data_IF_225150703433
#
_entry.id   IF_225150703433
#
_cell.length_a   1.000
_cell.length_b   1.000
_cell.length_c   1.000
_cell.angle_alpha   90.00
_cell.angle_beta   90.00
_cell.angle_gamma   90.00
#
_symmetry.space_group_name_H-M   'P 1'
#
loop_
_entity.id
_entity.type
_entity.pdbx_description
1 polymer ?
#
# COMPACT_ATOMS: atom_id res chain seq x y z
N UNK A 1 2.12 5.84 -25.54
CA UNK A 1 2.75 6.13 -24.24
C UNK A 1 4.24 6.56 -24.32
N UNK A 2 4.43 7.45 -23.90
CA UNK A 2 5.97 7.68 -23.77
C UNK A 2 6.59 6.67 -23.04
N UNK A 3 7.55 6.21 -23.87
CA UNK A 3 8.64 5.03 -22.95
C UNK A 3 9.82 6.11 -21.89
N UNK A 4 8.92 5.96 -20.97
CA UNK A 4 9.31 6.18 -19.41
C UNK A 4 10.41 5.68 -19.33
N UNK A 5 11.79 6.59 -18.65
CA UNK A 5 12.90 5.78 -18.25
C UNK A 5 12.75 4.99 -17.11
N UNK A 6 13.54 3.88 -16.48
CA UNK A 6 13.47 3.14 -15.50
C UNK A 6 13.25 3.76 -14.11
N UNK A 7 13.99 5.07 -14.03
CA UNK A 7 13.94 6.00 -13.17
C UNK A 7 12.99 6.85 -12.65
N UNK A 8 11.65 7.11 -14.18
CA UNK A 8 10.58 7.89 -14.09
C UNK A 8 9.65 6.41 -13.62
N UNK A 9 9.64 5.48 -14.34
CA UNK A 9 8.92 4.29 -13.92
C UNK A 9 8.79 4.27 -12.60
N UNK A 10 10.17 4.04 -11.93
CA UNK A 10 10.36 3.90 -10.31
C UNK A 10 9.61 5.19 -9.54
N UNK A 11 9.64 6.08 -10.37
CA UNK A 11 9.32 7.94 -9.30
C UNK A 11 7.80 7.50 -9.14
N UNK A 12 7.20 7.33 -10.56
CA UNK A 12 5.67 7.52 -10.24
C UNK A 12 5.12 6.25 -9.69
N UNK A 13 5.57 4.66 -9.70
CA UNK A 13 4.80 4.19 -8.90
C UNK A 13 5.04 3.75 -7.54
N UNK A 14 6.62 4.49 -7.03
CA UNK A 14 6.96 4.06 -5.61
C UNK A 14 5.79 4.69 -4.63
N UNK A 15 5.68 5.51 -4.96
CA UNK A 15 4.65 6.94 -4.52
C UNK A 15 3.09 6.07 -3.95
N UNK A 16 2.37 5.95 -5.23
CA UNK A 16 1.51 4.80 -4.66
C UNK A 16 1.19 3.49 -3.87
N UNK A 17 2.76 3.00 -4.64
CA UNK A 17 2.68 1.74 -3.17
C UNK A 17 2.94 2.02 -2.07
N UNK A 18 3.79 2.69 -1.60
CA UNK A 18 4.34 2.97 -0.56
C UNK A 18 2.68 3.66 0.47
N UNK A 19 2.01 4.54 -0.28
CA UNK A 19 0.75 4.41 0.22
C UNK A 19 -0.14 3.12 0.31
N UNK A 20 -0.23 2.52 -0.68
CA UNK A 20 -1.17 1.51 -0.66
C UNK A 20 -0.50 0.07 0.84
N UNK A 21 0.47 -0.05 0.49
CA UNK A 21 1.34 -0.57 1.85
C UNK A 21 0.99 -0.19 3.26
N UNK A 22 1.10 1.03 3.56
CA UNK A 22 0.99 2.06 4.32
C UNK A 22 -0.58 2.23 5.12
N UNK A 23 -1.55 2.43 4.27
CA UNK A 23 -2.61 2.31 5.00
C UNK A 23 -3.61 1.15 4.74
N UNK A 24 -2.65 0.00 4.14
CA UNK A 24 -3.56 -1.51 4.16
C UNK A 24 -3.08 -1.68 5.27
N UNK A 25 -1.77 -1.74 6.02
CA UNK A 25 -1.48 -2.24 7.32
C UNK A 25 -2.43 -1.14 8.20
N UNK A 26 -2.00 0.31 8.20
CA UNK A 26 -2.49 1.20 9.07
C UNK A 26 -4.05 0.68 9.44
N UNK A 27 -4.80 0.39 8.71
CA UNK A 27 -6.40 0.10 8.25
C UNK A 27 -6.59 -1.40 9.22
N UNK A 28 -5.97 -2.06 9.07
CA UNK A 28 -5.31 -3.66 10.21
C UNK A 28 -5.37 -3.23 11.33
N UNK A 29 -4.69 -2.51 12.19
CA UNK A 29 -4.17 -1.75 13.00
C UNK A 29 -5.09 -1.22 13.77
N UNK A 30 -5.67 -0.46 12.69
CA UNK A 30 -7.17 0.27 13.31
C UNK A 30 -8.53 -0.25 13.25
N UNK A 31 -8.40 -1.35 12.70
CA UNK A 31 -9.61 -2.34 12.68
C UNK A 31 -9.64 -3.16 14.10
N UNK A 32 -8.21 -3.46 14.19
CA UNK A 32 -7.59 -4.63 15.87
C UNK A 32 -8.10 -3.92 17.27
N UNK A 33 -7.99 -2.29 16.94
CA UNK A 33 -7.71 -1.39 17.97
C UNK A 33 -9.18 -1.31 18.55
N UNK A 34 -10.25 -0.66 17.51
CA UNK A 34 -11.66 -0.50 17.20
C UNK A 34 -12.50 -1.99 18.00
N UNK A 35 -11.39 -3.20 18.03
CA UNK A 35 -12.34 -4.21 18.17
C UNK A 35 -12.15 -4.71 19.98
N UNK A 36 -10.94 -3.95 20.12
CA UNK A 36 -10.08 -4.41 21.38
C UNK A 36 -9.06 -4.57 21.51
N UNK A 37 -8.39 -4.42 20.11
CA UNK A 37 -6.97 -5.30 20.24
C UNK A 37 -5.81 -3.97 20.16
N UNK A 38 -5.46 -3.69 21.28
CA UNK A 38 -4.70 -1.99 21.28
C UNK A 38 -2.97 -2.81 21.04
N UNK A 39 -2.93 -4.02 20.82
CA UNK A 39 -1.81 -4.65 20.69
C UNK A 39 -0.67 -3.33 19.99
N UNK A 40 -1.34 -3.55 18.49
CA UNK A 40 -0.89 -2.91 17.61
C UNK A 40 -0.44 -1.67 17.86
N UNK A 41 -0.97 -1.19 18.46
CA UNK A 41 -1.01 0.85 19.22
C UNK A 41 0.06 1.08 20.26
N UNK A 42 -0.06 -0.04 20.70
CA UNK A 42 1.23 0.06 21.94
C UNK A 42 2.51 -0.36 21.55
N UNK A 43 2.49 -1.01 20.27
CA UNK A 43 3.53 -1.41 19.43
C UNK A 43 3.86 -0.31 18.65
N UNK A 44 3.40 0.80 18.52
CA UNK A 44 3.44 1.88 17.43
C UNK A 44 3.34 1.77 15.76
N UNK A 45 2.57 0.74 15.93
CA UNK A 45 1.81 0.43 14.49
C UNK A 45 0.83 0.73 13.77
N UNK A 46 -0.36 1.71 14.95
CA UNK A 46 -0.88 2.50 14.70
C UNK A 46 -0.67 3.93 14.16
N UNK A 47 0.00 3.73 12.56
CA UNK A 47 0.94 5.25 12.34
C UNK A 47 0.45 4.72 11.06
N UNK A 48 0.99 6.25 10.35
CA UNK A 48 0.66 6.25 8.81
C UNK A 48 2.08 6.79 8.21
N UNK A 49 2.85 6.19 9.03
CA UNK A 49 4.87 6.53 8.37
C UNK A 49 4.72 4.78 8.02
N UNK A 50 5.40 5.33 6.64
CA UNK A 50 5.83 3.74 6.05
C UNK A 50 7.01 3.49 7.22
N UNK A 51 7.64 4.20 7.46
CA UNK A 51 8.61 3.62 7.95
C UNK A 51 8.53 2.65 9.21
N UNK A 52 7.48 2.73 9.83
CA UNK A 52 7.00 1.71 10.97
C UNK A 52 6.10 0.65 10.29
N UNK A 53 6.22 0.58 8.92
CA UNK A 53 5.17 -0.95 8.30
C UNK A 53 6.13 -1.64 7.32
N UNK A 54 7.47 -0.79 6.97
CA UNK A 54 8.96 -1.15 6.16
C UNK A 54 9.52 -2.59 7.04
N UNK A 55 9.68 -3.79 5.93
CA UNK A 55 10.95 -4.75 6.57
C UNK A 55 11.87 -4.76 5.23
N UNK A 56 12.85 -4.45 6.05
CA UNK A 56 14.06 -3.83 4.87
C UNK A 56 14.00 -5.25 3.95
N UNK A 57 14.26 -6.61 4.46
CA UNK A 57 14.52 -7.52 4.19
C UNK A 57 13.33 -7.73 3.21
N UNK A 58 11.78 -7.75 3.09
CA UNK A 58 10.75 -8.44 2.38
C UNK A 58 10.21 -7.15 0.98
N UNK A 59 10.68 -5.86 1.76
CA UNK A 59 10.39 -4.68 0.99
C UNK A 59 11.39 -3.90 0.41
N UNK A 60 12.54 -4.07 0.51
CA UNK A 60 13.78 -3.41 -0.42
C UNK A 60 14.95 -4.73 -1.33
N UNK A 61 15.33 -5.62 -0.25
CA UNK A 61 16.57 -6.76 -0.37
C UNK A 61 15.70 -7.65 -1.70
N UNK A 62 14.52 -8.05 -1.08
CA UNK A 62 13.84 -9.26 -2.02
C UNK A 62 13.57 -9.34 -3.27
N UNK A 63 12.85 -7.82 -3.52
CA UNK A 63 12.32 -7.18 -5.04
C UNK A 63 13.82 -6.73 -5.34
N UNK A 64 14.80 -6.61 -4.95
CA UNK A 64 15.81 -6.49 -5.91
C UNK A 64 16.89 -7.55 -6.56
N UNK A 65 16.62 -8.79 -5.33
CA UNK A 65 17.15 -9.95 -5.73
C UNK A 65 16.35 -10.50 -6.88
N UNK A 66 15.04 -10.19 -7.11
CA UNK A 66 14.05 -10.80 -8.00
C UNK A 66 14.34 -10.39 -8.80
N UNK A 67 14.72 -8.59 -9.23
CA UNK A 67 14.76 -8.07 -10.79
C UNK A 67 16.13 -8.31 -10.66
N UNK A 68 17.24 -8.28 -10.03
CA UNK A 68 18.69 -8.88 -10.97
C UNK A 68 18.28 -10.66 -11.51
N UNK A 69 17.92 -11.48 -10.46
CA UNK A 69 17.76 -13.12 -11.13
C UNK A 69 16.59 -12.88 -12.25
N UNK A 70 15.70 -12.01 -12.47
CA UNK A 70 14.72 -11.89 -13.83
C UNK A 70 15.51 -11.52 -14.92
N UNK A 71 16.30 -10.16 -14.53
CA UNK A 71 17.18 -9.93 -15.62
C UNK A 71 18.21 -10.66 -16.12
N UNK A 72 19.12 -11.50 -15.60
CA UNK A 72 19.70 -12.64 -16.27
C UNK A 72 19.41 -13.47 -16.13
N UNK A 73 17.53 -13.98 -16.37
CA UNK A 73 17.21 -14.90 -16.78
C UNK A 73 16.24 -14.48 -18.20
N UNK A 74 16.37 -13.10 -18.39
CA UNK A 74 16.11 -12.73 -20.14
C UNK A 74 14.75 -12.68 -20.30
N UNK A 75 14.15 -12.31 -18.58
CA UNK A 75 12.88 -11.73 -18.56
C UNK A 75 12.68 -10.84 -17.58
N UNK A 76 10.98 -10.18 -17.57
CA UNK A 76 11.05 -9.47 -16.81
C UNK A 76 10.29 -10.82 -15.12
N UNK A 77 11.78 -10.56 -14.64
CA UNK A 77 11.88 -11.20 -13.13
C UNK A 77 10.08 -11.00 -12.45
N UNK A 78 9.36 -11.85 -11.76
CA UNK A 78 8.47 -11.94 -10.74
C UNK A 78 8.86 -11.16 -10.00
N UNK A 79 8.61 -9.36 -9.61
CA UNK A 79 9.40 -8.56 -8.38
C UNK A 79 7.66 -9.16 -7.28
N UNK A 80 8.35 -9.48 -6.12
CA UNK A 80 7.80 -9.99 -5.09
C UNK A 80 8.29 -9.24 -3.97
N UNK A 81 7.26 -8.75 -2.36
CA UNK A 81 7.76 -8.10 -1.66
C UNK A 81 6.67 -8.52 -0.65
N UNK A 82 7.31 -7.84 0.95
CA UNK A 82 6.07 -8.07 1.73
C UNK A 82 6.26 -6.88 2.82
N UNK A 83 5.41 -6.43 3.79
CA UNK A 83 5.37 -5.34 4.13
C UNK A 83 5.49 -6.29 5.96
N UNK A 84 6.38 -5.15 7.11
CA UNK A 84 6.35 -5.83 8.22
C UNK A 84 5.04 -5.92 8.92
N UNK A 85 4.12 -7.07 8.89
CA UNK A 85 2.65 -7.25 9.51
C UNK A 85 2.38 -6.76 10.42
N UNK A 86 0.77 -6.16 10.81
CA UNK A 86 0.76 -5.83 11.83
C UNK A 86 0.55 -6.45 13.15
N UNK A 87 0.73 -6.63 14.17
CA UNK A 87 0.55 -7.68 15.46
C UNK A 87 -0.55 -7.66 15.52
N UNK A 88 -1.70 -8.58 15.59
CA UNK A 88 -3.17 -9.00 15.97
C UNK A 88 -3.44 -9.92 17.08
N UNK A 89 -3.60 -9.66 18.30
CA UNK A 89 -3.87 -10.64 19.63
C UNK A 89 -5.49 -10.78 19.79
N UNK A 90 -5.62 -12.05 19.23
CA UNK A 90 -6.87 -12.46 19.11
C UNK A 90 -7.64 -12.79 20.19
N UNK A 91 -7.02 -12.82 21.44
CA UNK A 91 -7.56 -13.23 23.08
C UNK A 91 -7.91 -11.89 23.64
N UNK A 92 -7.59 -10.34 22.80
CA UNK A 92 -8.05 -9.19 23.41
C UNK A 92 -9.80 -8.64 22.13
N UNK A 93 -9.92 -9.57 21.28
CA UNK A 93 -10.97 -8.79 20.74
C UNK A 93 -12.35 -9.17 21.15
N UNK A 94 -13.27 -8.71 21.46
CA UNK A 94 -14.22 -8.75 21.65
C UNK A 94 -14.98 -9.66 21.74
N UNK A 95 -15.21 -10.06 20.36
CA UNK A 95 -15.89 -11.30 19.13
C UNK A 95 -15.20 -11.99 18.18
N UNK A 96 -14.31 -12.84 18.78
CA UNK A 96 -12.97 -12.89 18.43
C UNK A 96 -12.88 -13.57 16.54
N UNK A 97 -13.82 -14.56 16.45
CA UNK A 97 -14.01 -14.80 15.24
C UNK A 97 -15.13 -13.45 14.35
N UNK A 98 -16.22 -12.72 14.62
CA UNK A 98 -16.84 -12.29 13.87
C UNK A 98 -15.18 -10.72 13.70
N UNK A 99 -14.58 -10.27 14.61
CA UNK A 99 -14.19 -8.99 14.51
C UNK A 99 -12.57 -9.35 14.22
N UNK A 100 -12.20 -10.68 14.04
CA UNK A 100 -10.81 -11.06 12.98
C UNK A 100 -11.72 -10.78 11.35
N UNK A 101 -12.56 -11.14 11.14
CA UNK A 101 -12.91 -11.33 9.63
C UNK A 101 -13.17 -9.71 9.06
N UNK A 102 -13.22 -8.36 10.50
CA UNK A 102 -13.50 -7.38 10.10
C UNK A 102 -11.60 -6.75 9.77
N UNK A 103 -11.49 -7.11 10.61
CA UNK A 103 -9.64 -6.59 10.87
C UNK A 103 -9.41 -7.10 9.71
N UNK A 104 -9.25 -9.00 9.05
CA UNK A 104 -9.06 -8.98 7.79
C UNK A 104 -9.63 -8.64 6.74
N UNK A 105 -10.57 -7.50 6.78
CA UNK A 105 -11.00 -6.95 5.20
C UNK A 105 -10.53 -5.59 5.43
N UNK A 106 -10.35 -5.09 6.45
CA UNK A 106 -9.85 -3.56 6.56
C UNK A 106 -8.58 -3.38 5.93
N UNK A 107 -7.43 -3.40 5.76
CA UNK A 107 -7.15 -3.82 4.71
C UNK A 107 -7.13 -3.47 3.46
N UNK A 108 -7.74 -4.66 2.88
CA UNK A 108 -8.03 -4.62 1.11
C UNK A 108 -9.72 -4.16 1.04
N UNK A 109 -10.27 -3.21 1.99
CA UNK A 109 -11.38 -2.53 1.70
C UNK A 109 -10.46 -0.72 1.79
N UNK A 110 -9.42 -0.71 2.58
CA UNK A 110 -8.52 0.57 2.42
C UNK A 110 -8.16 0.38 1.43
N UNK A 111 -7.55 -0.11 0.73
CA UNK A 111 -7.13 -0.24 -0.86
C UNK A 111 -7.72 -0.20 -1.54
N UNK A 112 -9.11 -0.51 -1.70
CA UNK A 112 -10.06 -0.68 -2.49
C UNK A 112 -10.72 1.04 -2.46
N UNK A 113 -10.91 1.51 -1.53
CA UNK A 113 -10.95 2.85 -1.31
C UNK A 113 -10.25 3.65 -1.69
N UNK A 114 -8.72 3.30 -1.81
CA UNK A 114 -7.59 3.76 -2.43
C UNK A 114 -7.89 4.28 -3.69
N UNK A 115 -8.07 3.07 -4.43
CA UNK A 115 -8.08 2.75 -5.95
C UNK A 115 -9.57 3.79 -6.20
N UNK A 116 -10.46 3.70 -5.70
CA UNK A 116 -11.59 4.77 -6.13
C UNK A 116 -10.96 6.11 -6.23
N UNK A 117 -10.57 6.27 -4.69
CA UNK A 117 -10.14 7.83 -5.40
C UNK A 117 -9.21 7.80 -5.76
N UNK A 118 -7.84 7.36 -6.54
CA UNK A 118 -7.06 7.68 -7.37
C UNK A 118 -8.02 7.23 -8.87
N UNK A 119 -8.87 6.35 -8.75
CA UNK A 119 -9.75 7.10 -10.37
C UNK A 119 -10.28 8.09 -10.36
N UNK A 120 -11.14 8.53 -9.42
CA UNK A 120 -11.30 10.17 -9.20
C UNK A 120 -11.11 11.11 -9.66
N UNK A 121 -9.62 10.79 -9.26
CA UNK A 121 -8.71 12.04 -9.38
C UNK A 121 -8.03 12.15 -10.69
N UNK A 122 -7.89 10.92 -11.30
CA UNK A 122 -7.28 10.60 -12.73
C UNK A 122 -8.50 11.34 -13.54
N UNK A 123 -9.94 11.00 -13.34
CA UNK A 123 -10.93 11.33 -13.98
C UNK A 123 -11.51 12.91 -14.12
N UNK A 124 -11.04 13.66 -12.83
CA UNK A 124 -10.73 14.67 -12.57
C UNK A 124 -10.05 15.67 -12.95
N UNK A 125 -8.52 14.66 -13.37
CA UNK A 125 -7.29 15.12 -14.50
C UNK A 125 -7.82 15.57 -15.42
N UNK A 126 -8.73 13.98 -16.20
CA UNK A 126 -8.57 14.70 -17.61
C UNK A 126 -9.74 15.48 -17.80
N UNK A 127 -10.94 15.84 -16.69
CA UNK A 127 -12.05 17.18 -17.48
C UNK A 127 -11.27 18.35 -17.18
N UNK A 128 -10.22 18.33 -16.31
CA UNK A 128 -9.72 19.79 -16.04
C UNK A 128 -8.84 20.12 -16.96
N UNK A 129 -7.83 19.00 -17.69
CA UNK A 129 -6.83 19.51 -18.52
C UNK A 129 -7.89 19.50 -19.79
N UNK A 130 -9.00 19.28 -20.33
CA UNK A 130 -10.33 19.83 -20.99
C UNK A 130 -10.32 21.64 -21.26
N UNK A 131 -10.55 21.74 -20.18
CA UNK A 131 -10.53 23.07 -19.54
C UNK A 131 -9.26 23.94 -19.44
N UNK A 132 -8.18 23.48 -19.29
CA UNK A 132 -6.69 23.64 -19.09
C UNK A 132 -5.65 23.84 -20.31
N UNK A 133 -5.95 23.05 -21.04
CA UNK A 133 -5.32 22.90 -22.12
C UNK A 133 -5.51 23.50 -23.74
N UNK A 134 -5.84 24.41 -23.43
CA UNK A 134 -6.61 25.25 -24.51
C UNK A 134 -5.83 27.07 -23.93
N UNK A 135 -4.64 27.00 -24.66
CA UNK A 135 -3.89 28.05 -24.30
C UNK A 135 -4.70 29.81 -24.75
N UNK A 136 -4.52 30.35 -23.53
CA UNK A 136 -5.34 31.66 -23.54
C UNK A 136 -4.55 32.75 -24.68
N UNK A 137 -4.84 32.52 -25.72
CA UNK A 137 -4.38 33.42 -27.15
C UNK A 137 -2.87 32.44 -27.40
#
# INVERSE_FOLDING_TARGET
MSNLSVIQTIAVYIIPLIFAITLHEAAHAYAANKYGDNTAKMYGRLSLNPMVHIEPFGTIIFPLISIVLGAMSGGLGFIFGWAKPVPINYSKLHNPKRDLLWVALAGPLANLAMALIWALILKASFLLSSYFGVPLY
#
